data_IF_114095392437
#
_entry.id   IF_114095392437
#
_cell.length_a   1.000
_cell.length_b   1.000
_cell.length_c   1.000
_cell.angle_alpha   90.00
_cell.angle_beta   90.00
_cell.angle_gamma   90.00
#
_symmetry.space_group_name_H-M   'P 1'
#
loop_
_entity.id
_entity.type
_entity.pdbx_description
1 polymer ?
#
# COMPACT_ATOMS: atom_id res chain seq x y z
N UNK A 1 20.70 -20.23 -23.07
CA UNK A 1 19.69 -20.35 -22.06
C UNK A 1 19.35 -19.15 -20.99
N UNK A 2 18.25 -18.93 -21.33
CA UNK A 2 17.50 -18.11 -20.08
C UNK A 2 18.29 -17.86 -18.76
N UNK A 3 18.03 -17.06 -17.96
CA UNK A 3 18.35 -16.91 -16.55
C UNK A 3 16.90 -17.44 -15.85
N UNK A 4 16.58 -18.19 -15.17
CA UNK A 4 15.61 -18.28 -14.03
C UNK A 4 15.85 -16.91 -13.20
N UNK A 5 14.31 -16.46 -12.81
CA UNK A 5 14.05 -15.67 -12.53
C UNK A 5 12.53 -16.40 -11.19
N UNK A 6 12.98 -16.01 -9.61
CA UNK A 6 12.14 -16.18 -9.07
C UNK A 6 11.59 -14.87 -7.97
N UNK A 7 10.50 -15.16 -7.44
CA UNK A 7 10.34 -13.53 -6.64
C UNK A 7 10.35 -14.25 -5.27
N UNK A 8 11.04 -13.35 -4.07
CA UNK A 8 11.48 -13.83 -3.07
C UNK A 8 11.15 -12.63 -2.13
N UNK A 9 10.64 -11.55 -2.01
CA UNK A 9 9.82 -10.60 -1.28
C UNK A 9 8.56 -10.08 -1.81
N UNK A 10 7.69 -9.81 -1.18
CA UNK A 10 6.37 -8.75 -1.41
C UNK A 10 6.05 -7.83 -1.12
N UNK A 11 5.38 -7.04 -0.95
CA UNK A 11 4.85 -5.22 -0.36
C UNK A 11 3.57 -4.76 -0.93
N UNK A 12 2.75 -4.78 -0.60
CA UNK A 12 1.86 -3.92 -0.62
C UNK A 12 1.15 -3.08 0.19
N UNK A 13 0.50 -1.54 -0.34
CA UNK A 13 -0.10 -0.60 0.46
C UNK A 13 -1.53 -0.15 -0.31
N UNK A 14 -2.22 -1.40 0.60
CA UNK A 14 -3.69 -1.13 -0.12
C UNK A 14 -4.79 -1.05 0.62
N UNK A 15 -6.33 -0.94 -0.32
CA UNK A 15 -7.55 -0.47 0.72
C UNK A 15 -8.36 -1.91 1.41
N UNK A 16 -7.32 -3.34 0.89
CA UNK A 16 -7.55 -4.21 1.91
C UNK A 16 -6.63 -5.01 2.72
N UNK A 17 -5.45 -3.94 2.40
CA UNK A 17 -4.43 -4.43 3.88
C UNK A 17 -3.21 -3.45 3.03
N UNK A 18 -2.62 -2.96 4.62
CA UNK A 18 -1.33 -2.33 4.13
C UNK A 18 0.00 -3.01 4.50
N UNK A 19 -0.43 -4.39 4.35
CA UNK A 19 1.05 -6.04 3.82
C UNK A 19 0.43 -6.61 2.34
N UNK A 20 0.82 -7.32 1.69
CA UNK A 20 1.12 -8.13 0.77
C UNK A 20 -0.12 -9.34 1.41
N UNK A 21 0.30 -9.61 2.89
CA UNK A 21 -0.55 -10.77 3.37
C UNK A 21 -2.10 -10.43 3.49
N UNK A 22 -1.89 -9.17 4.50
CA UNK A 22 -3.20 -8.93 4.90
C UNK A 22 -4.11 -8.42 3.80
N UNK A 23 -3.55 -7.61 2.37
CA UNK A 23 -4.44 -7.37 1.47
C UNK A 23 -4.89 -8.92 0.77
N UNK A 24 -4.32 -10.37 0.36
CA UNK A 24 -4.29 -11.00 -0.01
C UNK A 24 -5.65 -11.96 1.09
N UNK A 25 -5.70 -12.35 2.25
CA UNK A 25 -6.66 -12.61 3.62
C UNK A 25 -7.79 -11.63 3.43
N UNK A 26 -7.55 -10.87 3.35
CA UNK A 26 -9.02 -9.90 3.21
C UNK A 26 -10.09 -9.82 1.81
N UNK A 27 -8.78 -10.71 0.83
CA UNK A 27 -9.28 -10.46 -0.55
C UNK A 27 -10.06 -12.35 -0.67
N UNK A 28 -9.43 -13.21 0.11
CA UNK A 28 -9.13 -14.34 0.31
C UNK A 28 -11.40 -14.57 1.32
N UNK A 29 -11.50 -13.66 1.82
CA UNK A 29 -12.70 -13.62 2.62
C UNK A 29 -13.72 -12.76 2.16
N UNK A 30 -13.37 -12.46 0.66
CA UNK A 30 -14.52 -11.20 -0.27
C UNK A 30 -14.55 -10.29 0.85
N UNK A 31 -13.99 -9.25 1.80
CA UNK A 31 -13.83 -8.26 2.05
C UNK A 31 -13.55 -7.12 0.80
N UNK A 32 -14.54 -6.45 1.08
CA UNK A 32 -14.34 -5.21 0.02
C UNK A 32 -13.70 -4.06 1.36
N UNK A 33 -12.57 -3.57 0.18
CA UNK A 33 -12.31 -1.79 0.00
C UNK A 33 -12.94 -0.65 -0.14
N UNK A 34 -14.14 -1.03 -0.80
CA UNK A 34 -14.70 0.12 -1.36
C UNK A 34 -15.66 0.37 -0.61
N UNK A 35 -15.47 1.78 -0.04
CA UNK A 35 -16.59 2.44 0.78
C UNK A 35 -17.15 4.00 0.27
N UNK A 36 -18.41 4.68 0.66
CA UNK A 36 -18.37 5.99 0.33
C UNK A 36 -17.61 6.75 0.74
N UNK A 37 -17.00 7.65 0.24
CA UNK A 37 -16.50 8.92 0.50
C UNK A 37 -16.41 9.59 1.42
N UNK A 38 -15.79 9.85 2.55
CA UNK A 38 -16.19 10.94 3.57
C UNK A 38 -15.78 12.48 3.33
N UNK A 39 -15.07 12.26 2.80
CA UNK A 39 -14.45 14.06 2.19
C UNK A 39 -15.34 15.00 2.02
N UNK A 40 -15.63 16.90 2.34
CA UNK A 40 -16.48 17.16 2.05
C UNK A 40 -16.93 17.26 0.69
N UNK A 41 -15.63 16.94 -0.35
CA UNK A 41 -15.50 16.93 -1.84
C UNK A 41 -16.74 15.98 -2.61
N UNK A 42 -16.62 14.99 -1.72
CA UNK A 42 -17.54 13.58 -2.24
C UNK A 42 -18.78 14.15 -2.35
N UNK A 43 -19.58 15.19 -1.91
CA UNK A 43 -20.96 16.44 -2.33
C UNK A 43 -21.19 16.62 -3.77
N UNK A 44 -19.79 16.67 -4.25
CA UNK A 44 -19.49 17.26 -5.75
C UNK A 44 -19.91 16.33 -6.48
N UNK A 45 -19.47 14.93 -6.03
CA UNK A 45 -19.23 13.76 -7.72
C UNK A 45 -20.63 13.02 -7.27
N UNK A 46 -20.77 12.62 -8.89
CA UNK A 46 -21.96 11.94 -9.26
C UNK A 46 -21.86 10.17 -8.77
N UNK A 47 -20.47 9.82 -8.54
CA UNK A 47 -20.25 8.57 -7.18
C UNK A 47 -19.03 8.96 -6.35
N UNK A 48 -19.90 8.72 -5.27
CA UNK A 48 -19.09 9.57 -4.22
C UNK A 48 -18.43 8.09 -3.11
N UNK A 49 -18.16 7.37 -4.16
CA UNK A 49 -17.54 5.93 -4.14
C UNK A 49 -16.07 5.85 -4.11
N UNK A 50 -14.90 5.09 -3.29
CA UNK A 50 -13.32 4.89 -3.83
C UNK A 50 -13.55 3.51 -2.41
N UNK A 51 -12.25 3.18 -3.17
CA UNK A 51 -11.06 2.46 -1.82
C UNK A 51 -10.24 3.33 -1.26
N UNK A 52 -10.34 3.80 -0.40
CA UNK A 52 -9.64 4.57 0.29
C UNK A 52 -8.31 4.14 1.21
N UNK A 53 -7.25 4.05 1.19
CA UNK A 53 -5.80 3.48 2.01
C UNK A 53 -6.19 4.10 3.01
N UNK A 54 -5.96 3.65 4.50
CA UNK A 54 -5.64 4.13 5.57
C UNK A 54 -4.23 3.62 5.78
N UNK A 55 -3.63 4.94 5.67
CA UNK A 55 -2.10 5.41 5.57
C UNK A 55 -1.76 6.51 6.21
N UNK A 56 -0.92 6.18 7.27
CA UNK A 56 -0.06 7.20 7.93
C UNK A 56 1.25 7.74 7.65
N UNK A 57 1.84 8.47 7.27
CA UNK A 57 2.83 8.81 6.64
C UNK A 57 4.30 8.77 7.42
N UNK A 58 3.53 9.07 8.71
CA UNK A 58 4.33 9.73 9.89
C UNK A 58 4.89 8.51 10.65
N UNK A 59 4.07 7.74 10.14
CA UNK A 59 4.36 6.08 11.04
C UNK A 59 5.91 5.87 10.40
N UNK A 60 6.10 6.30 9.11
CA UNK A 60 6.93 5.39 7.82
C UNK A 60 8.07 6.55 7.20
N UNK A 61 7.87 7.73 7.75
CA UNK A 61 9.15 8.68 7.23
C UNK A 61 8.92 9.77 7.96
N UNK A 62 10.15 10.24 7.50
CA UNK A 62 10.50 11.74 8.95
C UNK A 62 9.61 13.14 8.41
N UNK A 63 9.42 13.94 9.20
CA UNK A 63 8.55 14.79 8.52
C UNK A 63 8.91 15.68 7.68
N UNK A 64 10.60 15.76 7.69
CA UNK A 64 10.87 16.12 6.20
C UNK A 64 10.83 15.98 4.68
N UNK A 65 10.98 14.30 5.27
CA UNK A 65 11.06 13.18 3.49
C UNK A 65 9.59 13.32 2.87
N UNK A 66 8.63 13.02 4.09
CA UNK A 66 7.16 12.75 3.26
C UNK A 66 6.76 13.92 2.50
N UNK A 67 7.17 15.06 3.12
CA UNK A 67 6.52 16.25 2.47
C UNK A 67 7.34 16.66 0.68
N UNK A 68 7.72 15.99 0.91
CA UNK A 68 8.51 15.85 -0.48
C UNK A 68 8.06 14.95 -1.38
N UNK A 69 7.82 13.94 -0.89
CA UNK A 69 6.69 12.48 -1.65
C UNK A 69 5.41 12.87 -1.77
N UNK A 70 5.12 12.93 -2.90
CA UNK A 70 3.79 12.52 -3.07
C UNK A 70 2.86 11.50 -3.11
N UNK A 71 1.58 10.65 -2.64
CA UNK A 71 1.03 10.32 -1.76
C UNK A 71 1.37 8.59 -2.65
N UNK A 72 1.40 8.54 -3.99
CA UNK A 72 1.80 7.41 -4.37
C UNK A 72 3.26 6.94 -3.81
N UNK A 73 4.04 7.82 -4.16
CA UNK A 73 5.80 7.83 -3.66
C UNK A 73 5.64 7.16 -2.38
N UNK A 74 4.48 7.77 -1.46
CA UNK A 74 4.85 7.14 0.04
C UNK A 74 4.62 5.84 -0.37
N UNK A 75 3.91 5.20 -0.65
CA UNK A 75 2.99 4.19 -0.68
C UNK A 75 4.18 3.17 -1.42
N UNK A 76 4.05 3.38 -2.24
CA UNK A 76 5.80 2.77 -3.45
C UNK A 76 6.83 2.52 -2.07
N UNK A 77 7.23 3.29 -1.47
CA UNK A 77 8.46 3.37 -0.74
C UNK A 77 8.61 2.35 0.33
N UNK A 78 7.06 2.78 1.01
CA UNK A 78 6.28 1.23 2.07
C UNK A 78 6.66 0.09 1.71
N UNK A 79 5.84 -0.32 0.50
CA UNK A 79 5.46 -1.14 -0.34
C UNK A 79 6.80 -2.14 -0.48
N UNK A 80 7.54 -1.19 -1.12
CA UNK A 80 9.30 -1.90 -1.04
C UNK A 80 9.59 -2.15 -0.31
N UNK A 81 9.62 -1.03 1.04
CA UNK A 81 10.58 -1.60 2.16
C UNK A 81 10.30 -2.98 2.68
N UNK A 82 8.94 -3.46 2.43
CA UNK A 82 8.01 -4.27 3.15
C UNK A 82 8.91 -5.31 1.97
N UNK A 83 8.68 -5.42 1.07
CA UNK A 83 9.35 -6.44 0.01
C UNK A 83 10.75 -7.14 0.01
N UNK A 84 11.76 -6.09 0.60
CA UNK A 84 13.10 -6.07 0.66
C UNK A 84 13.26 -6.68 2.17
N UNK A 85 12.64 -6.28 3.05
CA UNK A 85 12.54 -6.72 4.35
C UNK A 85 12.16 -8.48 4.24
N UNK A 86 11.24 -8.64 3.90
CA UNK A 86 10.59 -10.39 3.27
C UNK A 86 11.53 -10.93 2.48
N UNK A 87 12.08 -10.47 1.97
CA UNK A 87 12.97 -11.15 0.89
C UNK A 87 14.24 -11.89 1.52
N UNK A 88 14.82 -10.93 2.65
CA UNK A 88 15.81 -11.15 3.69
C UNK A 88 16.93 -11.04 2.99
N UNK A 89 17.25 -10.14 1.80
CA UNK A 89 18.45 -9.86 1.09
C UNK A 89 19.39 -8.74 1.54
N UNK A 90 18.90 -7.99 2.77
CA UNK A 90 19.89 -7.13 3.80
C UNK A 90 20.56 -7.66 4.98
N UNK A 91 20.06 -9.07 5.15
CA UNK A 91 20.69 -9.88 5.97
C UNK A 91 21.73 -10.56 5.67
N UNK A 92 23.30 -10.25 5.66
CA UNK A 92 24.54 -10.31 5.83
C UNK A 92 25.64 -9.45 5.60
#
# INVERSE_FOLDING_TARGET
>A
MPRRVAVTGMGAVSPLGDSAHAAFESALHGRSGVALLKSPFAQRLVAPVAAEVTFDANAHFESRQFRMLDRVSQFALVAAKQAIAQSGCLEG
#
